data_IF_867435177721
#
_entry.id   IF_867435177721
#
_cell.length_a   1.000
_cell.length_b   1.000
_cell.length_c   1.000
_cell.angle_alpha   90.00
_cell.angle_beta   90.00
_cell.angle_gamma   90.00
#
_symmetry.space_group_name_H-M   'P 1'
#
loop_
_entity.id
_entity.type
_entity.pdbx_description
1 polymer ?
#
# COMPACT_ATOMS: atom_id res chain seq x y z
N UNK A 1 -2.99 -10.03 17.69
CA UNK A 1 -3.69 -10.87 16.89
C UNK A 1 -2.71 -10.69 15.62
N UNK A 2 -3.33 -11.76 14.49
CA UNK A 2 -2.39 -12.00 13.18
C UNK A 2 -2.83 -10.54 12.90
N UNK A 3 -3.72 -10.14 12.51
CA UNK A 3 -4.31 -9.11 11.76
C UNK A 3 -4.14 -7.68 12.30
N UNK A 4 -4.19 -7.73 13.53
CA UNK A 4 -3.46 -6.05 14.02
C UNK A 4 -1.70 -6.45 13.59
N UNK A 5 -0.91 -7.44 13.29
CA UNK A 5 0.52 -7.13 13.27
C UNK A 5 0.37 -6.92 11.41
N UNK A 6 -1.06 -7.57 10.86
CA UNK A 6 -0.49 -7.15 9.18
C UNK A 6 -1.29 -5.89 9.33
N UNK A 7 -1.91 -5.46 9.71
CA UNK A 7 -2.61 -4.11 9.06
C UNK A 7 -2.09 -2.68 10.01
N UNK A 8 -1.91 -2.87 11.51
CA UNK A 8 -1.68 -1.82 12.00
C UNK A 8 -0.33 -1.87 12.78
N UNK A 9 0.87 -2.50 12.78
CA UNK A 9 1.96 -2.75 12.54
C UNK A 9 3.06 -2.58 11.61
N UNK A 10 4.23 -1.74 12.00
CA UNK A 10 4.93 -1.89 11.21
C UNK A 10 6.23 -2.79 10.85
N UNK A 11 6.63 -2.94 9.55
CA UNK A 11 7.68 -3.97 9.12
C UNK A 11 8.52 -3.95 8.56
N UNK A 12 9.70 -4.63 8.57
CA UNK A 12 10.65 -4.39 7.85
C UNK A 12 11.23 -5.56 6.79
N UNK A 13 11.71 -5.87 5.51
CA UNK A 13 11.73 -6.40 5.09
C UNK A 13 12.70 -6.34 4.31
N UNK A 14 13.78 -7.36 3.81
CA UNK A 14 15.21 -7.41 2.79
C UNK A 14 14.17 -7.72 1.44
N UNK A 15 13.71 -6.67 0.49
CA UNK A 15 13.62 -6.88 -0.17
C UNK A 15 14.39 -7.09 -1.83
N UNK A 16 15.68 -7.22 -2.23
CA UNK A 16 17.11 -7.46 -2.68
C UNK A 16 18.19 -7.66 -1.24
N UNK A 17 19.36 -8.55 -2.00
CA UNK A 17 20.14 -8.80 -1.76
C UNK A 17 21.12 -8.93 -2.84
N UNK A 18 21.98 -8.47 -3.20
CA UNK A 18 23.34 -8.29 -3.80
C UNK A 18 24.76 -9.07 -3.68
N UNK A 19 25.03 -9.83 -4.06
CA UNK A 19 26.78 -10.03 -3.29
C UNK A 19 27.33 -10.46 -4.57
N UNK A 20 28.74 -11.14 -4.38
CA UNK A 20 29.23 -11.91 -5.59
C UNK A 20 28.50 -13.33 -6.17
N UNK A 21 28.29 -13.23 -7.45
CA UNK A 21 27.60 -14.77 -7.94
C UNK A 21 28.18 -16.06 -7.65
N UNK A 22 27.29 -16.82 -7.26
CA UNK A 22 27.95 -18.00 -7.11
C UNK A 22 28.71 -18.73 -8.41
N UNK A 23 28.07 -18.66 -9.65
CA UNK A 23 28.94 -18.87 -10.41
C UNK A 23 30.34 -18.06 -10.60
N UNK A 24 31.38 -18.76 -11.23
CA UNK A 24 32.51 -18.40 -11.63
C UNK A 24 33.25 -17.39 -9.85
N UNK A 25 32.50 -17.97 -8.78
CA UNK A 25 33.39 -17.94 -7.10
C UNK A 25 34.26 -18.71 -7.26
N UNK A 26 35.38 -17.95 -6.58
CA UNK A 26 36.96 -18.42 -6.09
C UNK A 26 36.98 -18.66 -4.63
N UNK A 27 37.53 -19.01 -4.05
CA UNK A 27 37.69 -19.36 -2.30
C UNK A 27 38.76 -18.00 -2.04
N UNK A 28 37.98 -16.69 -1.99
CA UNK A 28 38.04 -15.33 -2.04
C UNK A 28 37.17 -14.71 -0.91
N UNK A 29 37.10 -14.35 0.03
CA UNK A 29 36.00 -13.75 0.51
C UNK A 29 35.74 -12.05 0.07
N UNK A 30 34.23 -11.97 -0.08
CA UNK A 30 33.52 -10.96 -0.84
C UNK A 30 33.90 -9.65 0.26
N UNK A 31 34.09 -9.00 -0.86
CA UNK A 31 34.59 -7.27 -0.35
C UNK A 31 33.24 -6.46 -0.20
N UNK A 32 32.31 -6.73 -0.69
CA UNK A 32 31.38 -5.40 -0.85
C UNK A 32 29.89 -6.52 -0.89
N UNK A 33 28.50 -6.17 -0.27
CA UNK A 33 27.13 -6.88 -0.03
C UNK A 33 26.64 -5.85 -0.35
N UNK A 34 25.77 -5.54 -1.21
CA UNK A 34 24.64 -4.52 -0.60
C UNK A 34 22.88 -4.92 -0.70
N UNK A 35 22.19 -4.49 -0.05
CA UNK A 35 20.68 -4.73 0.89
C UNK A 35 19.67 -3.75 -0.29
N UNK A 36 18.25 -4.23 -0.30
CA UNK A 36 17.43 -2.84 -0.28
C UNK A 36 16.21 -3.63 0.76
N UNK A 37 16.50 -2.43 1.84
CA UNK A 37 15.48 -2.98 2.60
C UNK A 37 13.49 -1.98 2.07
N UNK A 38 12.53 -2.71 2.59
CA UNK A 38 11.69 -1.87 2.67
C UNK A 38 11.04 -1.74 4.04
N UNK A 39 10.74 -0.47 4.44
CA UNK A 39 9.93 -0.12 5.78
C UNK A 39 8.82 0.14 5.58
N UNK A 40 7.87 -0.78 5.73
CA UNK A 40 6.42 -0.48 5.86
C UNK A 40 6.05 0.32 6.81
N UNK A 41 5.47 1.65 6.99
CA UNK A 41 5.28 2.17 8.17
C UNK A 41 3.64 2.56 8.21
N UNK A 42 2.76 2.58 9.46
CA UNK A 42 1.16 2.29 9.89
C UNK A 42 1.15 4.14 10.07
N UNK A 43 -0.28 4.22 10.52
CA UNK A 43 -0.74 5.54 10.15
C UNK A 43 0.25 6.16 11.82
N UNK A 44 0.60 7.29 11.42
CA UNK A 44 0.84 8.35 13.08
C UNK A 44 2.30 8.18 13.00
N UNK A 45 3.06 7.46 11.80
CA UNK A 45 4.45 7.27 11.94
C UNK A 45 5.04 8.42 10.40
N UNK A 46 5.69 9.05 10.85
CA UNK A 46 6.73 9.91 9.77
C UNK A 46 7.88 8.89 9.51
N UNK A 47 7.24 9.14 7.76
CA UNK A 47 8.40 8.02 7.25
C UNK A 47 9.77 8.16 6.98
N UNK A 48 9.72 9.37 6.72
CA UNK A 48 11.09 10.18 6.65
C UNK A 48 11.89 9.96 8.05
N UNK A 49 11.56 9.97 9.01
CA UNK A 49 11.99 9.82 10.28
C UNK A 49 12.56 8.56 10.71
N UNK A 50 11.43 7.58 10.46
CA UNK A 50 11.83 6.10 10.62
C UNK A 50 12.69 5.93 9.60
N UNK A 51 12.94 6.04 8.23
CA UNK A 51 13.72 6.09 7.47
C UNK A 51 15.58 6.51 8.20
N UNK A 52 15.53 8.00 8.59
CA UNK A 52 16.43 8.12 9.02
C UNK A 52 16.78 7.82 10.58
N UNK A 53 16.21 7.22 11.28
CA UNK A 53 16.78 6.22 12.45
C UNK A 53 16.76 4.67 11.71
N UNK A 54 16.34 3.94 10.61
CA UNK A 54 17.01 2.64 10.35
C UNK A 54 17.80 3.30 9.84
N UNK A 55 18.38 4.00 9.07
CA UNK A 55 20.25 4.46 8.59
C UNK A 55 21.05 4.41 9.66
N UNK A 56 20.37 5.46 11.01
CA UNK A 56 21.47 5.80 11.55
C UNK A 56 21.37 4.54 12.88
N UNK A 57 20.40 3.24 12.42
CA UNK A 57 20.71 2.18 13.24
C UNK A 57 21.73 1.08 12.83
N UNK A 58 21.54 0.95 11.79
CA UNK A 58 22.29 0.83 10.43
C UNK A 58 23.56 0.47 10.58
N UNK A 59 24.32 2.07 10.42
CA UNK A 59 25.31 2.52 10.29
C UNK A 59 26.52 2.27 11.84
N UNK A 60 25.58 2.69 13.11
CA UNK A 60 26.10 2.47 13.69
C UNK A 60 26.69 1.32 14.88
N UNK A 61 26.18 0.27 14.19
CA UNK A 61 26.01 -1.34 14.34
C UNK A 61 26.69 -1.89 13.12
N UNK A 62 27.81 -1.06 13.02
CA UNK A 62 28.53 -1.91 11.16
C UNK A 62 29.41 -3.31 12.18
N UNK A 63 29.47 -4.22 11.95
CA UNK A 63 30.39 -5.53 12.24
C UNK A 63 31.93 -4.99 12.32
N UNK A 64 32.84 -5.20 13.12
CA UNK A 64 34.23 -5.11 13.18
C UNK A 64 35.07 -5.34 12.16
N UNK A 65 35.42 -4.14 11.28
CA UNK A 65 36.23 -4.22 10.09
C UNK A 65 34.89 -3.52 9.02
N UNK A 66 34.00 -3.65 9.09
CA UNK A 66 32.86 -3.57 7.72
C UNK A 66 32.52 -1.78 8.12
N UNK A 67 33.01 -0.86 6.49
CA UNK A 67 32.34 -0.56 6.42
C UNK A 67 30.67 0.10 5.48
N UNK A 68 30.11 0.35 6.89
CA UNK A 68 28.66 0.40 6.41
C UNK A 68 28.03 1.65 5.88
N UNK A 69 27.33 2.22 4.96
CA UNK A 69 26.57 3.33 4.25
C UNK A 69 25.37 3.06 4.29
N UNK A 70 24.46 3.32 4.44
CA UNK A 70 22.64 3.92 4.16
C UNK A 70 22.28 4.39 3.92
N UNK A 71 21.03 4.42 2.92
CA UNK A 71 20.19 6.21 2.14
C UNK A 71 18.87 5.47 1.91
N UNK A 72 18.18 6.72 2.42
CA UNK A 72 16.60 6.26 2.02
C UNK A 72 16.47 6.78 0.52
N UNK A 73 15.65 6.03 -0.04
CA UNK A 73 16.11 6.01 -1.51
C UNK A 73 14.40 6.64 -2.02
N UNK A 74 13.56 6.56 -0.72
CA UNK A 74 11.52 7.15 -1.32
C UNK A 74 11.09 7.11 -0.17
N UNK A 75 10.46 7.54 -0.37
CA UNK A 75 9.39 7.49 0.94
C UNK A 75 8.03 7.64 0.55
N UNK A 76 6.75 6.80 0.92
CA UNK A 76 5.31 7.13 0.80
C UNK A 76 4.45 7.37 2.21
N UNK A 77 3.94 7.99 1.36
CA UNK A 77 2.96 8.21 2.73
C UNK A 77 1.99 7.33 3.01
N UNK A 78 1.46 6.97 4.27
CA UNK A 78 0.27 5.68 4.68
C UNK A 78 -0.64 6.74 4.65
N UNK A 79 -1.64 5.90 3.94
CA UNK A 79 -3.20 6.19 3.97
C UNK A 79 -4.09 5.61 5.26
N UNK A 80 -5.35 6.31 5.79
CA UNK A 80 -6.07 5.50 6.30
C UNK A 80 -7.26 6.07 5.71
N UNK A 81 -8.62 5.59 6.13
CA UNK A 81 -9.77 6.29 5.70
C UNK A 81 -10.74 5.81 6.97
N UNK A 82 -11.95 6.81 7.11
CA UNK A 82 -12.97 6.23 8.29
C UNK A 82 -13.74 5.55 7.15
N UNK A 83 -14.05 4.34 7.29
CA UNK A 83 -15.02 3.55 6.32
C UNK A 83 -16.72 4.22 6.35
N UNK A 84 -16.86 5.18 7.09
CA UNK A 84 -18.26 5.37 7.00
C UNK A 84 -18.62 6.74 5.99
N UNK A 85 -20.14 6.84 5.76
CA UNK A 85 -20.73 8.16 5.39
C UNK A 85 -21.07 6.97 4.00
N UNK A 86 -21.83 8.49 2.79
CA UNK A 86 -23.00 7.78 2.20
C UNK A 86 -22.13 7.11 0.73
N UNK A 87 -20.91 7.43 0.48
CA UNK A 87 -19.68 6.50 -0.46
C UNK A 87 -19.54 5.41 -0.15
N UNK A 88 -19.10 5.00 1.57
CA UNK A 88 -18.83 3.88 1.63
C UNK A 88 -20.22 2.96 1.65
N UNK A 89 -21.37 3.46 2.04
CA UNK A 89 -22.67 2.64 2.45
C UNK A 89 -23.12 2.16 0.64
N UNK A 90 -22.88 3.27 -0.23
CA UNK A 90 -23.22 3.15 -1.54
C UNK A 90 -22.28 2.03 -2.14
N UNK A 91 -21.18 1.91 -1.67
CA UNK A 91 -20.24 0.65 -2.37
C UNK A 91 -20.80 -0.24 -1.18
N UNK A 92 -20.89 -0.36 0.05
CA UNK A 92 -21.42 -1.89 0.44
C UNK A 92 -22.45 -2.12 -0.18
N UNK A 93 -23.89 -1.73 -0.35
CA UNK A 93 -24.99 -1.87 -0.78
C UNK A 93 -24.79 -2.33 -2.56
N UNK A 94 -23.62 -1.49 -3.04
CA UNK A 94 -23.31 -2.18 -4.72
C UNK A 94 -22.64 -3.47 -4.28
N UNK A 95 -21.74 -3.78 -3.44
CA UNK A 95 -21.29 -5.15 -3.51
C UNK A 95 -22.47 -6.37 -3.16
N UNK A 96 -23.04 -6.00 -2.09
CA UNK A 96 -23.91 -6.81 -1.76
C UNK A 96 -24.69 -7.29 -2.61
N UNK A 97 -25.45 -6.52 -4.36
CA UNK A 97 -25.78 -6.68 -5.22
C UNK A 97 -24.98 -7.53 -6.00
N UNK A 98 -23.76 -7.29 -6.30
CA UNK A 98 -22.91 -7.81 -7.06
C UNK A 98 -22.38 -9.02 -6.35
N UNK A 99 -21.98 -9.44 -5.10
CA UNK A 99 -21.18 -10.84 -5.12
C UNK A 99 -22.92 -11.25 -3.98
N UNK A 100 -23.81 -10.99 -3.77
CA UNK A 100 -25.12 -11.94 -2.89
C UNK A 100 -24.45 -11.55 -1.54
N UNK A 101 -23.65 -11.29 -1.39
CA UNK A 101 -23.33 -11.34 -0.06
C UNK A 101 -22.94 -9.80 0.54
N UNK A 102 -22.51 -9.42 2.39
CA UNK A 102 -22.51 -8.27 2.66
C UNK A 102 -20.97 -8.14 2.70
N UNK A 103 -20.66 -6.72 2.27
CA UNK A 103 -18.95 -6.40 2.68
C UNK A 103 -18.52 -6.45 3.80
N UNK A 104 -17.41 -6.94 3.67
CA UNK A 104 -16.49 -6.42 5.08
C UNK A 104 -15.55 -5.67 4.92
N UNK A 105 -15.42 -4.80 5.83
CA UNK A 105 -14.27 -3.81 5.61
C UNK A 105 -12.97 -4.59 6.49
N UNK A 106 -12.09 -4.31 5.68
CA UNK A 106 -10.60 -5.04 5.87
C UNK A 106 -9.54 -4.03 6.11
N UNK A 107 -8.33 -4.21 6.78
CA UNK A 107 -7.01 -3.39 6.44
C UNK A 107 -6.37 -3.85 5.75
N UNK A 108 -5.59 -3.09 5.00
CA UNK A 108 -4.02 -3.97 4.03
C UNK A 108 -3.11 -3.54 4.50
N UNK A 109 -2.02 -4.25 4.38
CA UNK A 109 -0.59 -3.77 4.44
C UNK A 109 -0.17 -3.96 3.47
N UNK A 110 -0.60 -3.31 2.21
CA UNK A 110 0.08 -3.42 1.14
C UNK A 110 0.11 -1.77 1.07
N UNK A 111 0.76 -0.98 0.01
CA UNK A 111 1.21 0.39 0.12
C UNK A 111 0.54 0.93 -1.52
N UNK A 112 -0.15 1.72 -1.47
CA UNK A 112 -0.70 2.19 -2.64
C UNK A 112 -0.22 3.79 -2.61
N UNK A 113 0.77 4.18 -2.98
CA UNK A 113 1.56 5.26 -2.78
C UNK A 113 0.57 6.27 -3.10
N UNK A 114 0.07 6.19 -4.27
CA UNK A 114 -0.87 7.90 -5.01
C UNK A 114 -2.02 7.88 -4.26
N UNK A 115 -2.42 6.90 -3.27
CA UNK A 115 -3.74 7.16 -2.80
C UNK A 115 -3.90 8.57 -1.85
N UNK A 116 -3.02 8.58 -0.96
CA UNK A 116 -2.94 9.71 -0.38
C UNK A 116 -2.87 10.99 -1.22
N UNK A 117 -1.54 10.98 -1.68
CA UNK A 117 -2.17 12.36 -2.89
C UNK A 117 -2.97 12.88 -3.64
N UNK A 118 -3.80 11.96 -4.09
CA UNK A 118 -4.79 11.34 -5.11
C UNK A 118 -5.71 11.98 -3.86
N UNK A 119 -6.11 11.85 -2.60
CA UNK A 119 -7.07 11.96 -1.74
C UNK A 119 -6.89 13.49 -1.77
N UNK A 120 -5.47 13.92 -1.41
CA UNK A 120 -5.37 15.05 -0.92
C UNK A 120 -6.05 16.51 -2.15
N UNK A 121 -5.07 16.18 -3.50
CA UNK A 121 -5.47 16.55 -4.55
C UNK A 121 -7.10 16.87 -5.32
N UNK A 122 -7.71 16.16 -4.76
CA UNK A 122 -9.21 15.86 -4.56
C UNK A 122 -10.00 16.81 -3.52
N UNK A 123 -9.31 16.95 -2.35
CA UNK A 123 -9.77 17.90 -1.32
C UNK A 123 -10.20 17.10 -0.30
N UNK A 124 -9.39 15.67 0.03
CA UNK A 124 -9.93 14.88 1.29
C UNK A 124 -11.37 13.96 0.64
N UNK A 125 -11.68 13.84 -0.18
CA UNK A 125 -12.44 12.73 -1.29
C UNK A 125 -12.44 11.32 -0.42
N UNK A 126 -13.50 11.14 -0.19
CA UNK A 126 -13.43 9.26 0.01
C UNK A 126 -12.71 8.52 -1.12
N UNK A 127 -11.78 7.86 -0.43
CA UNK A 127 -11.21 6.25 -1.37
C UNK A 127 -11.96 5.39 -1.49
N UNK A 128 -11.80 4.38 -2.23
CA UNK A 128 -13.10 3.31 -1.90
C UNK A 128 -11.63 2.44 -2.97
N UNK A 129 -11.43 1.69 -1.98
CA UNK A 129 -10.47 0.41 -2.12
C UNK A 129 -11.30 -1.07 -2.26
N UNK A 130 -11.08 -1.29 -3.70
CA UNK A 130 -11.46 -3.22 -3.85
C UNK A 130 -10.74 -3.23 -4.66
N UNK A 131 -10.59 -4.51 -4.98
CA UNK A 131 -10.46 -5.63 -5.68
C UNK A 131 -11.37 -6.87 -5.73
N UNK A 132 -10.65 -7.68 -6.79
CA UNK A 132 -10.94 -9.15 -7.02
C UNK A 132 -10.42 -10.13 -6.85
N UNK A 133 -9.48 -10.36 -6.36
CA UNK A 133 -8.29 -11.00 -5.56
C UNK A 133 -9.12 -12.31 -4.67
N UNK A 134 -8.67 -13.18 -5.01
CA UNK A 134 -8.84 -14.30 -3.94
C UNK A 134 -7.66 -15.19 -3.36
N UNK A 135 -7.72 -15.88 -2.47
CA UNK A 135 -6.31 -16.55 -1.80
C UNK A 135 -5.59 -17.63 -2.71
N UNK A 136 -5.88 -17.60 -3.92
CA UNK A 136 -5.39 -18.58 -4.51
C UNK A 136 -5.05 -17.81 -6.35
N UNK A 137 -5.33 -16.35 -5.84
CA UNK A 137 -4.89 -15.33 -7.24
C UNK A 137 -2.70 -14.98 -7.60
N UNK A 138 -2.30 -15.85 -6.47
CA UNK A 138 -0.97 -15.53 -6.14
C UNK A 138 -0.33 -13.77 -7.04
N UNK A 139 -0.82 -12.98 -6.39
CA UNK A 139 -0.63 -11.80 -6.70
C UNK A 139 1.04 -11.66 -7.06
N UNK A 140 1.24 -11.25 -7.53
CA UNK A 140 2.62 -10.17 -8.19
C UNK A 140 3.88 -11.48 -8.04
N UNK A 141 2.91 -12.47 -7.87
CA UNK A 141 3.83 -14.18 -8.45
C UNK A 141 3.67 -14.56 -9.48
N UNK A 142 4.49 -15.82 -10.03
CA UNK A 142 4.65 -16.32 -11.45
C UNK A 142 2.84 -17.14 -11.17
N UNK A 143 2.25 -17.19 -12.69
CA UNK A 143 1.09 -17.52 -12.90
C UNK A 143 0.07 -16.94 -11.50
N UNK A 144 0.08 -15.83 -12.01
CA UNK A 144 -0.83 -14.97 -11.09
C UNK A 144 -2.08 -15.56 -11.95
N UNK A 145 -2.83 -15.62 -11.48
CA UNK A 145 -4.58 -15.86 -12.11
C UNK A 145 -5.75 -14.87 -11.70
N UNK A 146 -7.00 -14.97 -11.64
CA UNK A 146 -8.24 -14.13 -11.73
C UNK A 146 -9.15 -15.40 -11.93
N UNK A 147 -10.52 -15.19 -10.49
CA UNK A 147 -11.20 -16.14 -11.08
C UNK A 147 -12.32 -15.41 -12.09
N UNK A 148 -12.77 -16.49 -12.38
CA UNK A 148 -13.66 -15.57 -13.41
C UNK A 148 -14.98 -14.58 -13.50
N UNK A 149 -15.65 -16.19 -12.63
CA UNK A 149 -16.61 -15.92 -11.36
C UNK A 149 -17.24 -14.38 -10.82
N UNK A 150 -15.91 -14.49 -9.79
CA UNK A 150 -15.53 -13.15 -8.86
C UNK A 150 -15.25 -11.90 -10.10
N UNK A 151 -14.29 -12.02 -11.05
CA UNK A 151 -14.40 -10.78 -11.61
C UNK A 151 -15.81 -10.56 -12.65
N UNK A 152 -16.67 -11.17 -13.03
CA UNK A 152 -18.14 -11.10 -13.61
C UNK A 152 -19.08 -10.33 -11.86
N UNK A 153 -18.53 -10.84 -10.79
CA UNK A 153 -19.41 -9.98 -10.38
C UNK A 153 -19.52 -8.86 -10.06
N UNK A 154 -17.96 -8.86 -9.34
CA UNK A 154 -16.88 -7.28 -9.59
C UNK A 154 -17.54 -6.32 -10.63
N UNK A 155 -17.63 -6.83 -11.97
CA UNK A 155 -18.59 -5.85 -12.88
C UNK A 155 -19.73 -5.31 -12.48
N UNK A 156 -20.53 -6.37 -11.71
CA UNK A 156 -21.61 -6.32 -11.78
C UNK A 156 -21.86 -5.27 -10.12
N UNK A 157 -21.23 -5.39 -9.26
CA UNK A 157 -21.03 -4.95 -7.96
C UNK A 157 -20.34 -3.08 -8.58
N UNK A 158 -19.56 -3.00 -9.95
CA UNK A 158 -18.95 -1.41 -10.04
C UNK A 158 -20.21 -0.99 -11.11
N UNK A 159 -20.83 -1.64 -11.83
CA UNK A 159 -22.07 -1.02 -12.42
C UNK A 159 -22.92 -0.77 -11.12
N UNK A 160 -23.41 -1.38 -9.80
CA UNK A 160 -24.40 -1.09 -8.92
C UNK A 160 -23.92 0.34 -8.14
N UNK A 161 -22.41 0.10 -8.06
CA UNK A 161 -21.88 1.43 -7.41
C UNK A 161 -21.74 2.50 -8.18
N UNK A 162 -22.34 2.68 -9.78
CA UNK A 162 -21.98 4.37 -10.08
C UNK A 162 -23.68 4.68 -9.79
N UNK A 163 -24.37 3.45 -9.78
CA UNK A 163 -25.95 4.28 -9.37
C UNK A 163 -25.90 4.40 -8.51
N UNK A 164 -25.44 3.82 -7.30
CA UNK A 164 -25.95 3.57 -5.90
C UNK A 164 -25.36 4.83 -5.17
N UNK A 165 -23.74 5.57 -5.81
CA UNK A 165 -23.12 6.95 -6.04
C UNK A 165 -24.02 8.22 -6.20
N UNK A 166 -24.17 8.07 -7.46
CA UNK A 166 -25.53 9.02 -8.32
C UNK A 166 -27.15 9.20 -7.17
N UNK A 167 -27.09 8.58 -6.86
CA UNK A 167 -28.49 8.59 -5.75
C UNK A 167 -27.85 8.85 -4.22
N UNK A 168 -26.74 8.95 -3.67
CA UNK A 168 -26.00 8.79 -2.57
C UNK A 168 -26.02 10.43 -2.28
N UNK A 169 -26.41 10.84 -0.76
CA UNK A 169 -26.54 12.26 -0.61
C UNK A 169 -25.04 12.60 -0.57
N UNK A 170 -24.03 12.77 -1.71
CA UNK A 170 -22.90 13.22 -1.70
C UNK A 170 -22.57 14.55 -1.50
N UNK A 171 -22.31 15.27 -0.37
CA UNK A 171 -22.12 16.68 -0.60
C UNK A 171 -21.31 17.54 -1.66
N UNK A 172 -21.76 18.50 -2.18
CA UNK A 172 -21.21 19.10 -3.30
C UNK A 172 -20.02 19.70 -2.95
N UNK A 173 -19.24 19.36 -3.86
CA UNK A 173 -17.89 19.78 -3.30
C UNK A 173 -17.17 21.32 -3.45
N UNK A 174 -16.99 22.23 -2.63
CA UNK A 174 -16.23 23.01 -2.98
C UNK A 174 -14.94 22.71 -3.67
N UNK A 175 -14.33 22.53 -4.55
CA UNK A 175 -13.18 22.29 -5.32
C UNK A 175 -11.95 23.49 -4.46
N UNK A 176 -10.91 23.18 -3.52
CA UNK A 176 -10.20 24.29 -2.94
C UNK A 176 -9.55 24.93 -4.46
N UNK A 177 -9.50 26.89 -4.14
CA UNK A 177 -8.68 26.85 -5.46
C UNK A 177 -6.99 26.87 -5.49
N UNK A 178 -6.76 26.47 -6.38
CA UNK A 178 -5.83 26.04 -7.09
C UNK A 178 -4.48 26.76 -6.72
N UNK A 179 -4.04 26.73 -5.48
CA UNK A 179 -2.92 27.79 -5.77
C UNK A 179 -1.83 27.92 -6.69
N UNK A 180 -2.10 28.85 -6.90
CA UNK A 180 -0.93 29.39 -7.94
C UNK A 180 0.35 28.78 -7.55
N UNK A 181 1.45 28.32 -8.33
CA UNK A 181 2.32 27.99 -8.24
C UNK A 181 3.27 29.60 -8.10
N UNK A 182 3.49 29.88 -6.86
CA UNK A 182 4.40 31.27 -7.37
C UNK A 182 5.98 31.24 -7.79
N UNK A 183 5.80 31.55 -9.02
CA UNK A 183 6.96 31.88 -9.86
C UNK A 183 8.58 31.66 -8.99
#
# INVERSE_FOLDING_TARGET
SVWERLWTRPSLTVIALEAHPIAGSSNQVIDSARARLSLRTVPDMDGHEAGRLLVKRLTARAPAGAKVSARVSGVARWWRTDPEGPAFEAARRALAKGFSREAAMIGAGGSIGFVQPLADALGGVPCLLMGVEDPHSAIHSENESLHLGDFAKAIRAAVHLYDELARAPLAPRRLAPRRRARP
#
